data_IF_966066332065
#
_entry.id   IF_966066332065
#
_cell.length_a   1.000
_cell.length_b   1.000
_cell.length_c   1.000
_cell.angle_alpha   90.00
_cell.angle_beta   90.00
_cell.angle_gamma   90.00
#
_symmetry.space_group_name_H-M   'P 1'
#
loop_
_entity.id
_entity.type
_entity.pdbx_description
1 polymer ?
#
# COMPACT_ATOMS: atom_id res chain seq x y z
N UNK A 1 -2.62 -19.61 -3.21
CA UNK A 1 -2.26 -18.38 -3.61
C UNK A 1 -0.82 -18.38 -4.47
N UNK A 2 -0.96 -18.00 -6.20
CA UNK A 2 0.19 -17.94 -6.72
C UNK A 2 1.18 -16.95 -6.83
N UNK A 3 2.94 -17.25 -6.26
CA UNK A 3 3.48 -16.90 -6.53
C UNK A 3 3.62 -15.95 -7.79
N UNK A 4 3.38 -14.37 -7.24
CA UNK A 4 3.35 -13.43 -8.69
C UNK A 4 4.94 -13.05 -8.70
N UNK A 5 5.70 -13.81 -9.71
CA UNK A 5 7.19 -12.99 -9.52
C UNK A 5 7.01 -11.86 -10.10
N UNK A 6 8.14 -10.77 -9.01
CA UNK A 6 7.65 -9.18 -9.92
C UNK A 6 9.08 -9.68 -11.27
N UNK A 7 8.33 -9.04 -12.38
CA UNK A 7 8.49 -9.37 -14.08
C UNK A 7 8.90 -8.07 -14.50
N UNK A 8 10.30 -8.31 -15.14
CA UNK A 8 10.50 -6.99 -15.60
C UNK A 8 10.47 -7.24 -17.23
N UNK A 9 9.85 -6.36 -17.62
CA UNK A 9 8.76 -6.21 -19.05
C UNK A 9 9.37 -5.19 -19.47
N UNK A 10 9.39 -5.18 -20.97
CA UNK A 10 10.10 -4.22 -22.02
C UNK A 10 8.82 -3.23 -22.63
N UNK A 11 7.32 -4.37 -22.47
CA UNK A 11 5.92 -3.70 -23.11
C UNK A 11 5.06 -4.28 -22.01
N UNK A 12 4.24 -3.25 -21.60
CA UNK A 12 3.17 -3.38 -20.96
C UNK A 12 2.32 -4.04 -21.72
N UNK A 13 1.54 -5.49 -21.56
CA UNK A 13 0.71 -5.65 -22.32
C UNK A 13 -1.05 -6.14 -20.68
N UNK A 14 -0.85 -6.64 -19.78
CA UNK A 14 -1.86 -6.85 -18.79
C UNK A 14 -1.01 -5.91 -17.28
N UNK A 15 -1.81 -5.03 -16.93
CA UNK A 15 -1.93 -4.85 -15.56
C UNK A 15 -2.62 -5.00 -14.54
N UNK A 16 -3.22 -6.62 -14.92
CA UNK A 16 -4.47 -7.46 -14.05
C UNK A 16 -3.32 -8.41 -12.94
N UNK A 17 -2.18 -8.81 -13.24
CA UNK A 17 -1.97 -10.19 -13.10
C UNK A 17 -0.62 -9.73 -11.67
N UNK A 18 0.01 -8.67 -11.45
CA UNK A 18 1.08 -8.29 -10.44
C UNK A 18 0.93 -7.30 -9.85
N UNK A 19 1.18 -7.55 -8.76
CA UNK A 19 1.17 -6.25 -7.47
C UNK A 19 2.62 -5.26 -7.64
N UNK A 20 3.98 -5.78 -8.11
CA UNK A 20 4.98 -5.05 -8.13
C UNK A 20 5.31 -5.86 -9.69
N UNK A 21 6.06 -4.86 -10.18
CA UNK A 21 6.76 -5.01 -11.69
C UNK A 21 7.50 -3.95 -12.00
N UNK A 22 8.41 -3.74 -13.25
CA UNK A 22 9.54 -3.03 -13.38
C UNK A 22 9.19 -2.88 -14.96
N UNK A 23 9.34 -1.79 -15.46
CA UNK A 23 9.55 -1.38 -16.78
C UNK A 23 10.58 -0.44 -17.27
N UNK A 24 11.47 -1.16 -18.07
CA UNK A 24 12.26 0.06 -19.33
C UNK A 24 11.19 1.05 -19.81
N UNK A 25 11.44 2.66 -19.58
CA UNK A 25 11.33 3.32 -20.56
C UNK A 25 12.00 4.54 -20.61
N UNK A 26 12.14 5.13 -22.06
CA UNK A 26 12.73 6.26 -22.32
C UNK A 26 12.77 7.31 -21.21
N UNK A 27 13.56 8.35 -21.17
CA UNK A 27 14.13 8.99 -20.20
C UNK A 27 12.82 10.55 -20.32
N UNK A 28 12.42 10.50 -22.04
CA UNK A 28 11.50 11.31 -22.26
C UNK A 28 9.99 11.30 -21.88
N UNK A 29 9.62 9.56 -21.18
CA UNK A 29 8.65 9.35 -21.09
C UNK A 29 8.46 8.91 -19.58
N UNK A 30 9.32 8.92 -18.75
CA UNK A 30 9.58 8.61 -17.70
C UNK A 30 8.48 8.99 -16.25
N UNK A 31 7.92 10.02 -16.44
CA UNK A 31 6.72 10.61 -15.72
C UNK A 31 5.06 10.48 -16.68
N UNK A 32 4.79 9.09 -17.25
CA UNK A 32 3.67 9.34 -17.43
C UNK A 32 2.32 9.42 -16.46
N UNK A 33 2.23 10.73 -16.43
CA UNK A 33 1.06 11.44 -15.32
C UNK A 33 -0.19 10.03 -15.40
N UNK A 34 0.21 9.24 -14.96
CA UNK A 34 -1.23 7.82 -14.97
C UNK A 34 -2.27 8.44 -13.61
N UNK A 35 -3.09 9.03 -14.28
CA UNK A 35 -4.02 9.47 -13.70
C UNK A 35 -4.66 8.61 -12.90
N UNK A 36 -4.21 7.42 -12.48
CA UNK A 36 -4.33 6.42 -11.61
C UNK A 36 -4.25 7.04 -10.07
N UNK A 37 -4.64 7.38 -8.93
CA UNK A 37 -4.32 7.56 -7.67
C UNK A 37 -3.75 6.24 -7.36
N UNK A 38 -4.16 5.24 -7.46
CA UNK A 38 -3.84 4.14 -7.26
C UNK A 38 -2.52 3.89 -7.60
N UNK A 39 -1.80 4.31 -8.03
CA UNK A 39 -0.81 3.79 -8.93
C UNK A 39 0.57 4.61 -8.12
N UNK A 40 1.43 3.52 -7.57
CA UNK A 40 2.59 3.90 -6.85
C UNK A 40 3.78 3.66 -8.05
N UNK A 41 4.95 4.60 -8.50
CA UNK A 41 5.58 5.05 -9.39
C UNK A 41 6.88 5.32 -8.55
N UNK A 42 7.61 4.34 -8.78
CA UNK A 42 9.44 4.45 -8.35
C UNK A 42 10.14 4.73 -9.63
N UNK A 43 10.44 5.97 -9.85
CA UNK A 43 11.75 6.13 -10.65
C UNK A 43 13.05 5.60 -10.01
N UNK A 44 13.48 4.68 -10.42
CA UNK A 44 14.88 4.23 -9.79
C UNK A 44 16.17 5.48 -10.45
N UNK A 45 16.15 6.30 -11.72
CA UNK A 45 17.04 7.35 -11.76
C UNK A 45 16.94 8.81 -11.21
N UNK A 46 15.37 9.09 -11.42
CA UNK A 46 15.28 10.64 -10.63
C UNK A 46 15.26 10.19 -9.29
N UNK A 47 15.43 8.89 -8.51
CA UNK A 47 15.31 8.60 -7.15
C UNK A 47 14.25 9.12 -6.60
N UNK A 48 12.50 9.40 -6.87
CA UNK A 48 11.57 9.87 -6.75
C UNK A 48 10.36 8.69 -6.59
N UNK A 49 9.49 8.94 -5.45
CA UNK A 49 8.72 8.01 -5.68
C UNK A 49 7.40 8.96 -5.85
N UNK A 50 6.58 8.67 -7.07
CA UNK A 50 5.57 9.33 -7.06
C UNK A 50 4.34 8.59 -6.24
N UNK A 51 3.99 8.80 -5.39
CA UNK A 51 2.92 7.88 -4.57
C UNK A 51 1.69 8.76 -3.87
N UNK A 52 0.24 8.60 -3.63
CA UNK A 52 -0.40 9.00 -2.99
C UNK A 52 0.29 9.50 -1.95
N UNK A 53 -0.12 10.28 -0.75
CA UNK A 53 -0.16 10.81 0.63
C UNK A 53 -0.44 10.18 1.52
N UNK A 54 0.19 9.42 1.91
CA UNK A 54 -0.05 8.24 2.97
C UNK A 54 -0.98 8.99 4.34
N UNK A 55 -1.99 8.97 4.85
CA UNK A 55 -3.01 9.55 5.72
C UNK A 55 -2.64 8.70 7.14
N UNK A 56 -2.29 7.80 7.49
CA UNK A 56 -2.19 6.81 8.30
C UNK A 56 -1.34 7.20 9.69
N UNK A 57 -1.13 6.47 10.68
CA UNK A 57 -0.35 6.62 11.60
C UNK A 57 0.99 5.20 11.63
N UNK A 58 0.32 4.34 11.11
CA UNK A 58 1.19 2.85 11.62
C UNK A 58 2.01 2.83 10.95
N UNK A 59 2.30 3.35 9.66
CA UNK A 59 3.51 3.58 8.89
C UNK A 59 4.21 5.17 8.95
N UNK A 60 3.28 6.27 9.15
CA UNK A 60 4.42 7.24 9.86
C UNK A 60 5.72 7.16 9.99
N UNK A 61 5.93 6.37 10.75
CA UNK A 61 7.21 6.62 11.71
C UNK A 61 8.53 6.05 10.66
N UNK A 62 8.17 5.44 9.76
CA UNK A 62 8.81 4.97 8.75
C UNK A 62 9.59 6.48 7.92
N UNK A 63 8.54 7.54 7.96
CA UNK A 63 9.39 8.54 7.34
C UNK A 63 10.33 9.25 7.81
N UNK A 64 10.00 9.08 9.62
CA UNK A 64 10.30 10.25 10.39
C UNK A 64 11.82 9.87 10.76
N UNK A 65 12.04 8.45 10.57
CA UNK A 65 13.29 7.67 10.77
C UNK A 65 14.46 7.92 9.46
N UNK A 66 15.57 8.57 9.61
CA UNK A 66 16.42 9.21 8.72
C UNK A 66 17.60 7.80 7.98
N UNK A 67 17.68 7.35 7.06
CA UNK A 67 18.61 6.31 6.72
C UNK A 67 20.27 6.47 7.65
N UNK A 68 20.46 7.53 7.77
CA UNK A 68 22.22 7.81 9.00
C UNK A 68 21.29 7.44 10.49
N UNK A 69 20.05 7.20 10.91
CA UNK A 69 19.79 6.50 12.16
C UNK A 69 20.15 5.43 12.19
N UNK A 70 20.09 4.73 11.87
CA UNK A 70 20.28 2.98 11.90
C UNK A 70 21.97 2.97 11.74
N UNK A 71 22.35 2.17 12.57
CA UNK A 71 23.96 1.84 13.45
C UNK A 71 24.39 0.96 11.83
N UNK A 72 23.46 -0.33 11.40
CA UNK A 72 24.03 -1.08 10.25
C UNK A 72 22.85 -1.07 9.48
N UNK A 73 22.64 -1.58 8.48
CA UNK A 73 21.33 -2.52 7.44
C UNK A 73 20.81 -3.63 8.12
N UNK A 74 21.04 -3.88 9.05
CA UNK A 74 20.82 -5.22 9.83
C UNK A 74 19.71 -4.53 10.75
N UNK A 75 20.33 -3.61 11.87
CA UNK A 75 19.31 -2.75 12.71
C UNK A 75 18.33 -1.72 12.39
N UNK A 76 18.11 -1.51 10.73
CA UNK A 76 17.47 -0.88 9.88
C UNK A 76 16.20 -2.12 9.47
N UNK A 77 16.54 -3.77 9.09
CA UNK A 77 15.92 -4.43 8.80
C UNK A 77 15.27 -5.08 9.96
N UNK A 78 15.64 -5.27 11.05
CA UNK A 78 15.23 -5.15 12.20
C UNK A 78 14.20 -4.43 13.27
N UNK A 79 14.09 -2.83 12.32
CA UNK A 79 13.27 -2.12 12.98
C UNK A 79 12.08 -2.64 12.10
N UNK A 80 12.03 -2.80 10.71
CA UNK A 80 11.23 -2.81 9.80
C UNK A 80 10.29 -4.00 10.31
N UNK A 81 10.84 -5.45 10.44
CA UNK A 81 10.50 -6.28 10.80
C UNK A 81 9.54 -6.30 12.22
N UNK A 82 10.31 -5.38 13.49
CA UNK A 82 9.57 -5.09 14.50
C UNK A 82 7.93 -4.32 14.23
N UNK A 83 7.82 -3.58 13.08
CA UNK A 83 6.96 -2.67 12.84
C UNK A 83 6.07 -3.56 11.67
N UNK A 84 6.84 -4.52 10.97
CA UNK A 84 5.74 -5.50 10.19
C UNK A 84 4.93 -6.07 11.45
N UNK A 85 5.75 -6.57 12.48
CA UNK A 85 5.54 -7.75 13.43
C UNK A 85 3.76 -7.10 14.19
N UNK A 86 3.85 -5.32 14.51
CA UNK A 86 2.79 -4.82 15.35
C UNK A 86 1.81 -4.76 14.21
N UNK A 87 1.75 -4.17 12.93
CA UNK A 87 0.80 -4.71 11.94
C UNK A 87 0.14 -5.46 11.84
N UNK A 88 1.04 -6.84 11.93
CA UNK A 88 0.52 -8.35 11.88
C UNK A 88 -0.46 -8.49 12.97
N UNK A 89 0.00 -8.29 14.23
CA UNK A 89 -0.69 -8.58 15.73
C UNK A 89 -1.96 -7.72 15.57
N UNK A 90 -2.07 -6.34 15.24
CA UNK A 90 -3.00 -5.52 14.69
C UNK A 90 -4.36 -6.09 13.82
N UNK A 91 -3.79 -6.85 12.81
CA UNK A 91 -4.38 -8.10 11.70
C UNK A 91 -5.18 -8.96 12.36
N UNK A 92 -4.48 -9.68 13.25
CA UNK A 92 -5.01 -10.78 13.97
C UNK A 92 -5.94 -10.37 14.90
N UNK A 93 -5.74 -9.43 15.79
CA UNK A 93 -6.74 -9.19 16.55
C UNK A 93 -8.23 -8.77 15.52
N UNK A 94 -8.10 -8.01 14.84
CA UNK A 94 -8.76 -7.77 13.88
C UNK A 94 -9.73 -8.88 13.84
N UNK A 95 -8.95 -10.17 13.14
CA UNK A 95 -9.56 -11.35 12.89
C UNK A 95 -10.42 -11.96 13.44
N UNK A 96 -10.57 -11.13 14.73
CA UNK A 96 -11.53 -12.27 15.77
C UNK A 96 -11.94 -10.83 16.71
N UNK A 97 -12.06 -10.12 16.15
CA UNK A 97 -13.38 -8.93 16.82
C UNK A 97 -13.98 -8.14 15.40
N UNK A 98 -15.06 -7.58 15.63
CA UNK A 98 -15.60 -6.59 14.36
C UNK A 98 -14.22 -5.35 14.25
N UNK A 99 -13.90 -5.47 12.57
CA UNK A 99 -12.97 -4.48 11.80
C UNK A 99 -13.17 -2.89 12.51
N UNK A 100 -14.85 -2.71 12.61
CA UNK A 100 -15.09 -1.46 12.92
C UNK A 100 -15.12 -1.44 14.52
N UNK A 101 -15.03 -2.03 15.27
CA UNK A 101 -14.91 -1.68 16.50
C UNK A 101 -13.53 -1.83 16.68
N UNK A 102 -12.74 -2.46 16.44
CA UNK A 102 -11.32 -2.26 16.41
C UNK A 102 -11.00 -0.78 16.22
N UNK A 103 -11.00 -1.03 14.89
CA UNK A 103 -10.71 1.04 14.41
C UNK A 103 -11.15 1.82 15.61
N UNK A 104 -12.31 2.02 15.95
CA UNK A 104 -13.08 2.81 17.31
C UNK A 104 -11.90 2.58 17.88
N UNK A 105 -11.59 1.70 18.73
CA UNK A 105 -10.98 1.34 20.33
C UNK A 105 -9.21 1.89 20.28
N UNK A 106 -8.63 1.28 18.65
CA UNK A 106 -7.60 1.92 18.71
C UNK A 106 -7.08 2.76 18.01
N UNK A 107 -8.26 3.48 17.76
CA UNK A 107 -7.93 4.78 16.69
C UNK A 107 -7.19 5.06 15.19
N UNK A 108 -7.58 3.93 14.53
CA UNK A 108 -7.26 3.85 13.58
C UNK A 108 -7.39 4.79 12.36
N UNK A 109 -6.55 5.09 11.79
CA UNK A 109 -6.83 6.40 10.69
C UNK A 109 -7.09 5.77 9.64
N UNK A 110 -7.65 6.70 8.64
CA UNK A 110 -8.93 6.00 7.25
C UNK A 110 -7.82 4.79 6.69
N UNK A 111 -6.20 5.18 6.15
CA UNK A 111 -5.64 3.97 5.15
C UNK A 111 -5.02 2.82 5.92
N UNK A 112 -4.81 3.14 7.33
CA UNK A 112 -4.71 2.18 8.09
C UNK A 112 -5.43 1.15 8.02
N UNK A 113 -7.09 1.13 8.03
CA UNK A 113 -7.83 0.82 8.65
C UNK A 113 -7.98 0.09 6.85
N UNK A 114 -8.12 0.47 6.03
CA UNK A 114 -7.87 0.33 4.50
C UNK A 114 -7.03 -0.90 4.18
N UNK A 115 -5.47 -0.67 4.72
CA UNK A 115 -4.51 -1.63 4.89
C UNK A 115 -4.74 -3.10 5.31
N UNK A 116 -5.52 -3.04 6.70
CA UNK A 116 -6.01 -3.32 7.57
C UNK A 116 -6.95 -4.93 6.44
N UNK A 117 -8.01 -4.33 6.58
CA UNK A 117 -8.74 -5.11 5.33
C UNK A 117 -9.01 -5.51 4.43
N UNK A 118 -7.81 -4.86 3.66
CA UNK A 118 -7.14 -5.22 2.36
C UNK A 118 -6.21 -6.65 2.89
N UNK A 119 -5.74 -6.60 3.74
CA UNK A 119 -4.66 -7.83 4.76
C UNK A 119 -5.66 -9.19 4.92
N UNK A 120 -6.79 -8.77 5.38
CA UNK A 120 -7.97 -9.44 5.79
C UNK A 120 -8.78 -10.30 5.16
N UNK A 121 -8.63 -9.42 3.92
CA UNK A 121 -9.22 -10.03 2.57
C UNK A 121 -8.34 -11.31 1.95
N UNK A 122 -7.09 -11.41 2.08
CA UNK A 122 -5.95 -12.05 1.36
C UNK A 122 -6.05 -13.12 2.46
N UNK A 123 -6.44 -13.36 3.84
CA UNK A 123 -6.81 -14.11 4.92
C UNK A 123 -7.73 -15.24 4.87
N UNK A 124 -8.92 -14.04 4.55
CA UNK A 124 -10.40 -14.72 4.42
C UNK A 124 -11.68 -13.99 3.60
N UNK A 125 -10.95 -13.80 2.46
CA UNK A 125 -12.28 -13.24 0.97
C UNK A 125 -13.61 -13.45 1.35
N UNK A 126 -14.20 -14.70 1.59
CA UNK A 126 -15.53 -14.44 1.52
C UNK A 126 -15.98 -13.69 2.81
N UNK A 127 -15.68 -13.67 4.02
CA UNK A 127 -15.47 -12.71 5.18
C UNK A 127 -15.29 -11.12 5.12
N UNK A 128 -14.64 -10.93 4.50
CA UNK A 128 -14.04 -10.00 4.16
C UNK A 128 -13.88 -8.81 3.02
N UNK A 129 -14.25 -9.62 2.03
CA UNK A 129 -14.33 -9.09 0.73
C UNK A 129 -15.08 -8.12 -0.09
N UNK A 130 -16.82 -8.52 0.70
CA UNK A 130 -17.53 -7.03 0.84
C UNK A 130 -16.69 -5.82 1.70
N UNK A 131 -16.25 -5.46 2.31
CA UNK A 131 -15.72 -4.89 3.06
C UNK A 131 -14.98 -4.02 2.17
N UNK A 132 -13.54 -4.55 1.88
CA UNK A 132 -12.78 -4.36 0.89
C UNK A 132 -13.22 -3.69 -0.37
N UNK A 133 -14.38 -4.29 -1.18
CA UNK A 133 -15.19 -3.75 -2.01
C UNK A 133 -16.00 -2.73 -2.18
N UNK A 134 -16.40 -2.55 -0.73
CA UNK A 134 -17.05 -1.01 -0.21
C UNK A 134 -16.41 -0.01 -0.33
N UNK A 135 -14.75 -0.30 0.29
CA UNK A 135 -14.21 1.23 0.53
C UNK A 135 -13.52 1.39 -0.89
N UNK A 136 -13.46 0.63 -1.28
CA UNK A 136 -13.19 0.89 -3.25
C UNK A 136 -14.24 1.85 -3.91
N UNK A 137 -16.01 1.27 -3.58
CA UNK A 137 -16.93 2.52 -4.31
C UNK A 137 -16.50 3.83 -3.40
N UNK A 138 -16.58 3.81 -2.09
CA UNK A 138 -16.67 5.37 -1.52
C UNK A 138 -15.34 6.17 -1.86
N UNK A 139 -14.43 5.48 -2.33
CA UNK A 139 -13.35 6.41 -3.29
C UNK A 139 -14.15 7.48 -4.57
N UNK A 140 -14.81 6.19 -5.30
CA UNK A 140 -14.86 6.91 -6.71
C UNK A 140 -15.99 7.68 -6.54
N UNK A 141 -16.88 7.97 -5.59
CA UNK A 141 -17.83 8.75 -5.64
C UNK A 141 -17.23 10.37 -5.06
N UNK A 142 -15.86 9.84 -4.47
CA UNK A 142 -15.12 11.32 -4.30
C UNK A 142 -14.82 11.91 -5.35
N UNK A 143 -14.28 11.25 -6.54
CA UNK A 143 -13.75 12.26 -7.87
C UNK A 143 -14.74 12.92 -8.87
N UNK A 144 -15.14 13.99 -8.45
CA UNK A 144 -15.92 14.88 -9.35
C UNK A 144 -14.86 15.44 -10.23
N UNK A 145 -14.57 14.85 -11.18
CA UNK A 145 -13.47 14.93 -12.63
C UNK A 145 -14.43 16.04 -12.82
N UNK A 146 -13.85 17.88 -12.42
CA UNK A 146 -13.99 18.59 -13.51
C UNK A 146 -12.63 19.28 -14.53
N UNK A 147 -13.56 18.90 -15.29
CA UNK A 147 -12.60 18.89 -16.75
C UNK A 147 -12.33 20.74 -16.66
N UNK A 148 -11.40 21.27 -16.96
CA UNK A 148 -11.11 22.74 -17.14
C UNK A 148 -10.63 22.56 -18.60
#
# INVERSE_FOLDING_TARGET
MQRQSASWKTEHKNIGDCQLFGESVPRKTTVNDSNDPMLCVYDVEGRWLKCRNYKGKLLSFLSSKRSDSFPTDYALIQYVMAQLTDLCSIVYLAKYTDPNELREHLQIEEDDFKMIINLLAEIDFLKYGWMKEKMKKKRSLGMIAVKI
#
